data_IF_211582031104
#
_entry.id   IF_211582031104
#
_cell.length_a   1.000
_cell.length_b   1.000
_cell.length_c   1.000
_cell.angle_alpha   90.00
_cell.angle_beta   90.00
_cell.angle_gamma   90.00
#
_symmetry.space_group_name_H-M   'P 1'
#
loop_
_entity.id
_entity.type
_entity.pdbx_description
1 polymer ?
#
# COMPACT_ATOMS: atom_id res chain seq x y z
N UNK A 1 30.91 5.79 -20.04
CA UNK A 1 30.42 6.70 -18.47
C UNK A 1 28.94 6.37 -18.90
N UNK A 2 27.92 7.14 -20.67
CA UNK A 2 26.79 6.80 -20.61
C UNK A 2 26.33 5.01 -20.78
N UNK A 3 27.30 4.14 -21.03
CA UNK A 3 26.53 2.62 -20.88
C UNK A 3 26.92 2.30 -19.75
N UNK A 4 27.77 2.37 -18.74
CA UNK A 4 27.11 2.70 -16.70
C UNK A 4 26.26 2.92 -16.43
N UNK A 5 26.15 4.53 -17.05
CA UNK A 5 24.69 5.02 -16.39
C UNK A 5 23.50 4.06 -16.57
N UNK A 6 23.50 3.54 -17.99
CA UNK A 6 22.28 2.50 -18.82
C UNK A 6 22.00 1.36 -18.40
N UNK A 7 23.31 0.48 -17.96
CA UNK A 7 23.32 -0.08 -17.39
C UNK A 7 22.81 -0.37 -16.02
N UNK A 8 23.23 0.41 -14.66
CA UNK A 8 22.83 0.88 -13.57
C UNK A 8 21.59 1.32 -13.70
N UNK A 9 20.84 2.13 -14.67
CA UNK A 9 19.21 1.99 -15.00
C UNK A 9 18.59 0.90 -15.24
N UNK A 10 18.70 -0.09 -16.09
CA UNK A 10 18.34 -1.25 -16.33
C UNK A 10 18.25 -1.95 -15.18
N UNK A 11 19.41 -2.28 -14.88
CA UNK A 11 19.46 -2.82 -13.28
C UNK A 11 18.13 -2.86 -11.92
N UNK A 12 18.88 -1.56 -11.80
CA UNK A 12 17.36 -0.79 -10.91
C UNK A 12 16.33 -1.25 -11.22
N UNK A 13 15.74 -0.97 -12.54
CA UNK A 13 14.23 -1.70 -12.91
C UNK A 13 14.11 -2.50 -12.83
N UNK A 14 15.05 -3.86 -13.12
CA UNK A 14 14.86 -5.18 -12.70
C UNK A 14 14.25 -5.45 -11.67
N UNK A 15 15.46 -4.94 -10.79
CA UNK A 15 15.39 -5.30 -9.07
C UNK A 15 13.70 -5.10 -8.68
N UNK A 16 13.54 -3.33 -9.27
CA UNK A 16 12.32 -3.05 -8.53
C UNK A 16 11.01 -4.17 -8.83
N UNK A 17 10.80 -4.79 -10.18
CA UNK A 17 10.20 -5.29 -10.42
C UNK A 17 9.69 -6.80 -9.93
N UNK A 18 10.80 -7.21 -9.21
CA UNK A 18 10.87 -8.62 -8.50
C UNK A 18 9.97 -8.79 -7.49
N UNK A 19 10.18 -7.70 -6.60
CA UNK A 19 8.83 -7.61 -5.49
C UNK A 19 7.18 -7.94 -5.64
N UNK A 20 6.77 -7.61 -6.93
CA UNK A 20 5.52 -7.93 -7.00
C UNK A 20 5.27 -8.93 -7.23
N UNK A 21 4.82 -9.64 -6.46
CA UNK A 21 4.08 -10.71 -6.58
C UNK A 21 2.65 -11.03 -5.97
N UNK A 22 2.08 -11.19 -6.90
CA UNK A 22 0.37 -11.14 -5.96
C UNK A 22 0.37 -13.13 -5.40
N UNK A 23 0.33 -13.25 -4.30
CA UNK A 23 0.10 -13.87 -3.37
C UNK A 23 -1.31 -14.06 -3.09
N UNK A 24 -2.02 -15.37 -3.27
CA UNK A 24 -3.04 -15.33 -2.32
C UNK A 24 -3.57 -15.05 -1.30
N UNK A 25 -4.74 -14.99 -0.62
CA UNK A 25 -4.81 -14.45 0.99
C UNK A 25 -4.27 -15.39 1.99
N UNK A 26 -4.60 -16.82 1.86
CA UNK A 26 -4.03 -17.54 2.72
C UNK A 26 -2.68 -18.08 2.86
N UNK A 27 -1.81 -16.95 1.64
CA UNK A 27 -0.36 -17.86 2.12
C UNK A 27 0.79 -16.13 2.46
N UNK A 28 -0.58 -15.18 2.93
CA UNK A 28 -0.40 -14.09 4.00
C UNK A 28 0.19 -14.51 4.81
N UNK A 29 -0.16 -15.86 5.75
CA UNK A 29 -0.06 -16.49 7.28
C UNK A 29 -0.72 -15.08 7.78
N UNK A 30 0.08 -14.39 8.92
CA UNK A 30 -0.92 -13.73 9.93
C UNK A 30 -1.47 -12.21 9.27
N UNK A 31 -0.68 -11.98 7.88
CA UNK A 31 -1.33 -10.60 7.68
C UNK A 31 -2.85 -10.94 6.86
N UNK A 32 -2.98 -12.35 6.43
CA UNK A 32 -4.25 -12.72 6.24
C UNK A 32 -5.63 -12.71 7.42
N UNK A 33 -4.83 -12.62 8.62
CA UNK A 33 -5.81 -12.08 9.70
C UNK A 33 -6.92 -10.81 9.95
N UNK A 34 -8.28 -11.29 10.30
CA UNK A 34 -8.80 -9.80 10.25
C UNK A 34 -8.66 -8.91 10.95
N UNK A 35 -7.78 -8.92 12.19
CA UNK A 35 -7.31 -7.91 12.94
C UNK A 35 -6.43 -7.14 12.17
N UNK A 36 -5.85 -7.50 10.78
CA UNK A 36 -4.32 -6.64 10.11
C UNK A 36 -4.99 -5.56 9.49
N UNK A 37 -6.35 -5.99 9.02
CA UNK A 37 -7.69 -5.12 8.29
C UNK A 37 -8.02 -3.47 8.77
N UNK A 38 -7.18 -2.28 8.75
CA UNK A 38 -7.27 -1.49 8.88
C UNK A 38 -8.75 -0.46 8.64
N UNK A 39 -9.78 -1.18 7.68
CA UNK A 39 -10.99 -0.68 8.13
C UNK A 39 -11.99 -2.25 8.26
N UNK A 40 -11.68 -2.40 9.12
CA UNK A 40 -12.27 -4.48 9.28
C UNK A 40 -13.89 -3.52 10.20
N UNK A 41 -14.10 -2.59 10.44
CA UNK A 41 -15.09 -1.90 11.44
C UNK A 41 -14.99 -0.40 10.67
N UNK A 42 -16.43 -0.07 9.90
CA UNK A 42 -16.42 0.85 9.32
C UNK A 42 -16.84 2.14 9.96
N UNK A 43 -17.45 2.13 11.25
CA UNK A 43 -18.04 2.91 11.95
C UNK A 43 -16.48 3.80 12.98
N UNK A 44 -15.69 2.96 13.00
CA UNK A 44 -14.05 2.99 13.49
C UNK A 44 -13.36 4.09 12.90
N UNK A 45 -13.31 2.95 11.30
CA UNK A 45 -13.27 4.00 10.58
C UNK A 45 -13.33 5.42 10.31
N UNK A 46 -14.08 5.56 10.42
CA UNK A 46 -14.97 7.02 10.10
C UNK A 46 -14.63 8.00 10.91
N UNK A 47 -14.68 7.33 12.03
CA UNK A 47 -14.35 8.37 13.69
C UNK A 47 -12.95 8.46 13.70
N UNK A 48 -11.89 7.88 12.97
CA UNK A 48 -10.24 8.00 13.35
C UNK A 48 -10.50 8.80 12.06
N UNK A 49 -10.63 8.70 11.03
CA UNK A 49 -10.43 9.54 9.62
C UNK A 49 -10.75 11.16 9.91
N UNK A 50 -12.00 11.18 10.76
CA UNK A 50 -12.33 12.66 11.24
C UNK A 50 -11.46 13.18 12.47
N UNK A 51 -11.09 12.33 13.08
CA UNK A 51 -10.08 13.31 14.05
C UNK A 51 -8.36 13.22 13.40
N UNK A 52 -8.12 12.19 12.90
CA UNK A 52 -6.79 12.54 12.12
C UNK A 52 -6.64 13.83 11.05
N UNK A 53 -7.90 13.78 10.31
CA UNK A 53 -8.16 15.02 9.07
C UNK A 53 -8.28 15.71 9.80
N UNK A 54 -8.72 16.42 10.74
CA UNK A 54 -8.49 17.78 11.79
C UNK A 54 -7.43 17.85 12.61
N UNK A 55 -6.96 16.50 13.14
CA UNK A 55 -5.05 17.11 13.29
C UNK A 55 -4.35 17.52 12.49
N UNK A 56 -4.35 17.10 11.40
CA UNK A 56 -3.57 16.99 10.14
C UNK A 56 -3.93 18.12 9.07
N UNK A 57 -5.07 18.47 9.55
CA UNK A 57 -5.18 19.81 8.86
C UNK A 57 -5.34 18.98 7.11
N UNK A 58 -5.66 18.11 6.77
CA UNK A 58 -6.01 17.37 5.51
C UNK A 58 -7.22 16.51 6.04
N UNK A 59 -8.31 17.40 4.33
CA UNK A 59 -9.55 16.76 5.04
C UNK A 59 -9.77 15.92 3.03
N UNK A 60 -9.97 14.35 3.22
CA UNK A 60 -10.27 13.77 2.08
C UNK A 60 -9.40 12.90 1.81
N UNK A 61 -8.05 13.15 2.11
CA UNK A 61 -6.92 12.34 2.00
C UNK A 61 -7.33 10.70 2.38
N UNK A 62 -8.05 10.09 2.86
CA UNK A 62 -8.35 8.79 3.85
C UNK A 62 -9.40 8.04 2.27
N UNK A 63 -9.52 8.82 1.20
CA UNK A 63 -10.91 8.20 -0.02
C UNK A 63 -10.01 7.67 -1.07
N UNK A 64 -8.08 7.81 -1.03
CA UNK A 64 -7.58 7.18 -1.96
C UNK A 64 -7.84 5.34 -1.43
N UNK A 65 -8.29 4.76 -2.24
CA UNK A 65 -8.33 3.10 -2.57
C UNK A 65 -6.99 2.95 -1.87
N UNK A 66 -7.24 1.80 -1.09
CA UNK A 66 -5.52 2.02 -0.85
C UNK A 66 -4.44 1.79 -1.85
N UNK A 67 -3.19 2.19 -1.20
CA UNK A 67 -1.84 1.98 -2.13
C UNK A 67 -1.24 1.05 -2.30
N UNK A 68 -2.35 -0.21 -2.26
CA UNK A 68 -1.83 -1.81 -2.41
C UNK A 68 -3.19 -2.16 -4.01
N UNK A 69 -2.11 -2.25 -4.59
CA UNK A 69 -2.87 -2.54 -6.10
C UNK A 69 -4.41 -3.43 -5.71
N UNK A 70 -4.77 -2.57 -6.54
CA UNK A 70 -6.84 -2.70 -6.12
C UNK A 70 -7.36 -3.84 -7.11
N UNK A 71 -7.05 -5.43 -6.47
CA UNK A 71 -7.05 -6.26 -7.80
C UNK A 71 -8.46 -7.18 -6.45
N UNK A 72 -9.72 -6.82 -6.60
CA UNK A 72 -10.73 -7.97 -6.15
C UNK A 72 -10.56 -8.64 -6.70
#
# INVERSE_FOLDING_TARGET
MRKIVYAALLFGALAGAAGCVNVKPWEREYLADPIMQSDYNKEEKSVREHFLGTREGSVGSFGVSGGGCGCN
#
